data_IF_141204429409
#
_entry.id   IF_141204429409
#
_cell.length_a   1.000
_cell.length_b   1.000
_cell.length_c   1.000
_cell.angle_alpha   90.00
_cell.angle_beta   90.00
_cell.angle_gamma   90.00
#
_symmetry.space_group_name_H-M   'P 1'
#
loop_
_entity.id
_entity.type
_entity.pdbx_description
1 polymer ?
#
# COMPACT_ATOMS: atom_id res chain seq x y z
N UNK A 1 3.16 -10.56 -8.18
CA UNK A 1 2.57 -10.09 -7.71
C UNK A 1 1.00 -10.68 -7.72
N UNK A 2 0.42 -10.56 -6.59
CA UNK A 2 -0.61 -11.25 -6.29
C UNK A 2 -1.87 -10.34 -6.11
N UNK A 3 -3.24 -10.78 -6.40
CA UNK A 3 -4.70 -9.69 -6.12
C UNK A 3 -4.59 -9.91 -4.97
N UNK A 4 -5.56 -9.61 -3.63
CA UNK A 4 -6.02 -10.02 -2.67
C UNK A 4 -6.96 -9.18 -2.25
N UNK A 5 -8.01 -9.54 -1.27
CA UNK A 5 -9.02 -9.23 -0.55
C UNK A 5 -8.84 -8.69 0.86
N UNK A 6 -9.88 -7.51 1.19
CA UNK A 6 -8.99 -7.12 2.25
C UNK A 6 -8.92 -7.72 3.75
N UNK A 7 -9.11 -8.76 4.00
CA UNK A 7 -9.20 -9.86 4.81
C UNK A 7 -7.52 -10.56 4.88
N UNK A 8 -7.43 -11.16 3.94
CA UNK A 8 -6.14 -10.82 3.47
C UNK A 8 -5.39 -10.25 3.23
N UNK A 9 -5.22 -9.37 3.46
CA UNK A 9 -4.69 -8.13 2.92
C UNK A 9 -3.72 -7.42 4.55
N UNK A 10 -5.11 -7.54 5.77
CA UNK A 10 -4.80 -7.31 6.85
C UNK A 10 -3.91 -8.53 7.52
N UNK A 11 -4.12 -9.24 7.22
CA UNK A 11 -3.41 -10.32 7.63
C UNK A 11 -1.55 -10.42 6.98
N UNK A 12 -1.49 -10.00 6.23
CA UNK A 12 -0.18 -9.57 5.86
C UNK A 12 0.99 -8.51 7.02
N UNK A 13 2.17 -9.24 6.94
CA UNK A 13 3.28 -8.24 7.91
C UNK A 13 3.29 -6.83 7.46
N UNK A 14 3.78 -5.98 8.57
CA UNK A 14 3.70 -4.58 8.29
C UNK A 14 4.93 -4.76 7.61
N UNK A 15 5.05 -3.64 6.45
CA UNK A 15 6.08 -3.46 5.20
C UNK A 15 5.62 -3.51 4.08
N UNK A 16 4.49 -4.35 4.02
CA UNK A 16 3.70 -5.15 2.54
C UNK A 16 3.51 -3.63 1.36
N UNK A 17 4.29 -4.06 0.51
CA UNK A 17 4.56 -3.16 -0.59
C UNK A 17 3.04 -3.14 -1.56
N UNK A 18 2.19 -2.41 -1.41
CA UNK A 18 0.69 -2.89 -2.34
C UNK A 18 0.55 -0.91 -3.32
N UNK A 19 -0.48 -1.37 -3.93
CA UNK A 19 -1.33 -0.45 -4.68
C UNK A 19 -2.86 -1.26 -4.81
N UNK A 20 -3.87 0.40 -4.52
CA UNK A 20 -5.08 -0.08 -4.57
C UNK A 20 -5.33 -0.77 -6.20
N UNK A 21 -6.18 -1.87 -5.80
CA UNK A 21 -6.81 -2.82 -7.57
C UNK A 21 -8.12 -2.29 -7.22
N UNK A 22 -8.50 -1.92 -8.61
CA UNK A 22 -9.40 -2.00 -9.42
C UNK A 22 -9.49 -3.24 -10.44
N UNK A 23 -10.84 -3.74 -11.39
CA UNK A 23 -9.98 -4.77 -13.01
C UNK A 23 -8.93 -3.98 -13.37
N UNK A 24 -8.05 -4.53 -13.68
CA UNK A 24 -7.18 -3.92 -14.80
C UNK A 24 -6.59 -2.32 -14.42
N UNK A 25 -6.45 -1.79 -13.04
CA UNK A 25 -5.72 -0.67 -12.98
C UNK A 25 -5.65 -0.98 -11.36
N UNK A 26 -4.45 -0.60 -11.48
CA UNK A 26 -3.23 -0.19 -9.67
C UNK A 26 -3.39 1.46 -9.88
N UNK A 27 -3.55 1.50 -8.44
CA UNK A 27 -3.46 3.20 -8.05
C UNK A 27 -2.41 3.50 -6.73
N UNK A 28 -1.97 4.17 -7.06
CA UNK A 28 -0.63 4.54 -6.19
C UNK A 28 0.20 3.86 -6.02
N UNK A 29 1.27 3.58 -4.81
CA UNK A 29 2.33 2.92 -4.38
C UNK A 29 2.19 2.87 -2.95
N UNK A 30 2.45 2.19 -2.01
CA UNK A 30 2.02 2.29 -0.13
C UNK A 30 2.63 1.50 -0.17
N UNK A 31 3.39 1.87 1.45
CA UNK A 31 3.64 0.34 2.52
C UNK A 31 2.64 0.24 3.14
N UNK A 32 1.98 -0.84 3.68
CA UNK A 32 1.43 -1.47 4.71
C UNK A 32 1.50 -1.00 5.94
N UNK A 33 1.08 -0.44 7.01
CA UNK A 33 1.76 -0.30 8.32
C UNK A 33 0.94 -1.23 9.37
N UNK A 34 0.70 -0.68 10.20
CA UNK A 34 0.28 -1.51 11.03
C UNK A 34 -1.52 -1.73 11.08
N UNK A 35 -2.13 -2.80 11.49
CA UNK A 35 -3.51 -3.03 11.16
C UNK A 35 -4.00 -2.79 12.54
N UNK A 36 -5.15 -2.09 12.90
CA UNK A 36 -6.26 -2.03 14.16
C UNK A 36 -7.28 -2.81 14.20
N UNK A 37 -7.28 -3.32 14.84
CA UNK A 37 -9.05 -4.61 15.73
C UNK A 37 -9.61 -3.74 16.56
N UNK A 38 -11.13 -3.37 16.51
CA UNK A 38 -11.69 -3.09 17.33
C UNK A 38 -12.94 -3.99 17.64
N UNK A 39 -12.28 -4.74 18.96
CA UNK A 39 -12.95 -5.99 20.03
C UNK A 39 -13.77 -6.73 19.13
N UNK A 40 -12.96 -7.62 18.20
CA UNK A 40 -13.87 -8.39 17.48
C UNK A 40 -14.17 -8.11 15.61
N UNK A 41 -14.17 -6.96 15.51
CA UNK A 41 -14.68 -6.36 14.51
C UNK A 41 -13.95 -5.57 13.47
N UNK A 42 -14.65 -5.11 13.03
CA UNK A 42 -14.07 -4.00 11.45
C UNK A 42 -12.19 -3.94 11.85
N UNK A 43 -12.05 -4.33 10.72
CA UNK A 43 -10.45 -3.95 10.91
C UNK A 43 -10.22 -2.76 9.79
N UNK A 44 -8.93 -2.03 10.28
CA UNK A 44 -8.41 -0.88 9.78
C UNK A 44 -7.02 -1.14 9.57
N UNK A 45 -6.21 -0.20 8.41
CA UNK A 45 -4.89 0.15 8.34
C UNK A 45 -3.97 1.16 8.39
N UNK A 46 -2.76 1.19 9.23
CA UNK A 46 -2.21 2.51 8.62
C UNK A 46 -1.52 2.07 6.92
N UNK A 47 -1.03 3.41 6.48
CA UNK A 47 -0.23 3.51 4.79
C UNK A 47 0.35 4.41 5.01
N UNK A 48 1.54 4.13 4.39
CA UNK A 48 2.51 5.28 3.43
C UNK A 48 2.72 5.63 1.70
N UNK A 49 2.42 6.46 1.67
CA UNK A 49 2.52 6.92 0.19
C UNK A 49 4.47 6.40 0.04
N UNK A 50 4.76 5.51 -1.12
CA UNK A 50 5.74 5.78 -1.81
C UNK A 50 5.71 6.27 -2.53
N UNK A 51 5.18 7.18 -3.12
CA UNK A 51 5.55 8.31 -4.16
C UNK A 51 5.79 9.37 -3.54
N UNK A 52 6.72 10.46 -4.75
CA UNK A 52 6.88 11.59 -4.33
C UNK A 52 5.35 12.41 -4.21
N UNK A 53 5.13 12.93 -3.08
CA UNK A 53 4.46 14.62 -3.10
C UNK A 53 4.44 15.84 -3.13
N UNK A 54 4.24 16.57 -3.47
CA UNK A 54 4.24 18.43 -3.59
C UNK A 54 3.01 18.61 -2.59
N UNK A 55 3.47 18.95 -1.58
CA UNK A 55 2.34 19.74 -0.43
C UNK A 55 2.62 21.59 -0.24
N UNK A 56 1.80 22.08 -0.35
CA UNK A 56 2.10 23.84 -0.28
C UNK A 56 3.13 24.42 -1.15
N UNK A 57 3.03 23.79 -2.70
CA UNK A 57 4.12 24.24 -3.23
C UNK A 57 5.26 24.08 -3.38
N UNK A 58 5.80 23.18 -1.92
CA UNK A 58 7.22 22.54 -1.94
C UNK A 58 7.61 21.48 -3.05
N UNK A 59 8.94 21.65 -3.28
CA UNK A 59 9.60 20.56 -4.03
C UNK A 59 9.00 19.23 -3.71
N UNK A 60 8.87 17.99 -4.77
CA UNK A 60 8.25 17.21 -4.13
C UNK A 60 9.31 16.11 -3.19
N UNK A 61 8.82 15.54 -1.92
CA UNK A 61 9.29 14.77 -1.43
C UNK A 61 8.41 13.34 -1.30
N UNK A 62 9.24 12.33 -1.12
CA UNK A 62 8.71 11.06 -0.52
C UNK A 62 8.33 11.36 1.30
N UNK A 63 7.15 11.32 1.40
CA UNK A 63 6.89 11.11 2.84
C UNK A 63 6.25 9.98 3.41
N UNK A 64 7.24 9.17 3.92
CA UNK A 64 6.97 8.26 4.94
C UNK A 64 6.05 8.20 5.83
N UNK A 65 5.14 9.37 6.49
CA UNK A 65 4.28 9.33 7.42
C UNK A 65 3.42 8.78 7.30
N UNK A 66 2.90 8.14 8.17
CA UNK A 66 1.56 7.08 7.75
C UNK A 66 0.40 7.58 8.00
N UNK A 67 -0.46 7.21 7.53
CA UNK A 67 -2.02 7.82 7.34
C UNK A 67 -2.90 6.68 8.03
N UNK A 68 -3.54 6.65 8.73
CA UNK A 68 -4.61 6.08 8.77
C UNK A 68 -5.70 5.93 7.63
N UNK A 69 -5.80 4.84 6.87
CA UNK A 69 -6.53 4.49 5.77
C UNK A 69 -8.22 4.31 6.06
N UNK A 70 -9.20 4.93 6.26
CA UNK A 70 -10.23 5.65 6.77
C UNK A 70 -11.56 4.82 6.38
N UNK A 71 -11.39 4.10 5.11
CA UNK A 71 -12.32 3.86 4.11
C UNK A 71 -13.13 2.82 4.62
N UNK A 72 -14.68 2.07 4.76
CA UNK A 72 -15.03 1.41 5.54
C UNK A 72 -15.15 0.30 4.45
N UNK A 73 -14.39 0.48 3.11
CA UNK A 73 -14.85 -0.26 2.10
C UNK A 73 -13.72 -1.59 2.21
N UNK A 74 -14.61 -3.10 2.50
CA UNK A 74 -14.13 -4.49 2.84
C UNK A 74 -14.00 -5.14 1.50
N UNK A 75 -15.12 -4.56 0.28
CA UNK A 75 -14.82 -5.22 -0.77
C UNK A 75 -13.28 -4.63 -1.46
N UNK A 76 -12.75 -3.54 -1.11
CA UNK A 76 -11.68 -3.43 -1.69
C UNK A 76 -10.67 -4.42 -1.78
N UNK A 77 -9.78 -4.26 -3.13
CA UNK A 77 -8.58 -5.62 -3.47
C UNK A 77 -7.04 -4.68 -3.73
N UNK A 78 -6.54 -5.39 -2.86
CA UNK A 78 -4.93 -4.77 -3.35
C UNK A 78 -3.90 -5.46 -4.40
N UNK A 79 -3.25 -4.88 -4.82
CA UNK A 79 -2.02 -5.35 -5.68
C UNK A 79 -1.02 -5.19 -5.10
N UNK A 80 -0.98 -6.81 -4.16
CA UNK A 80 0.85 -6.96 -3.42
C UNK A 80 1.84 -7.23 -4.13
N UNK A 81 2.91 -6.71 -3.76
CA UNK A 81 3.89 -6.74 -4.39
C UNK A 81 4.89 -7.61 -3.59
N UNK A 82 5.53 -8.69 -4.36
CA UNK A 82 6.83 -9.82 -3.72
C UNK A 82 7.65 -9.31 -3.99
N UNK A 83 8.51 -9.55 -3.35
CA UNK A 83 10.01 -9.53 -3.43
C UNK A 83 10.54 -9.30 -4.88
N UNK A 84 10.18 -10.53 -5.34
CA UNK A 84 10.84 -10.60 -6.95
C UNK A 84 10.31 -9.29 -8.03
N UNK A 85 8.80 -8.89 -7.20
CA UNK A 85 8.44 -7.74 -8.14
C UNK A 85 9.31 -6.90 -8.32
N UNK A 86 9.45 -6.54 -6.96
CA UNK A 86 10.52 -5.05 -6.07
C UNK A 86 11.51 -5.36 -7.43
N UNK A 87 12.49 -6.33 -6.79
CA UNK A 87 13.66 -6.47 -7.65
C UNK A 87 13.51 -5.95 -9.03
N UNK A 88 12.17 -6.70 -9.87
CA UNK A 88 12.19 -6.80 -11.01
C UNK A 88 11.47 -5.06 -11.50
N UNK A 89 11.05 -4.28 -10.70
CA UNK A 89 11.00 -2.58 -10.38
C UNK A 89 12.38 -1.76 -10.37
N UNK A 90 13.16 -2.52 -9.26
CA UNK A 90 14.51 -1.54 -9.21
C UNK A 90 15.70 -2.16 -10.22
N UNK A 91 15.54 -3.38 -11.51
CA UNK A 91 16.42 -3.43 -12.27
C UNK A 91 15.57 -2.57 -13.76
N UNK A 92 14.27 -2.70 -13.72
CA UNK A 92 13.65 -1.71 -14.74
C UNK A 92 14.12 -0.16 -14.34
N UNK A 93 14.34 0.22 -13.27
CA UNK A 93 14.77 1.67 -13.48
C UNK A 93 16.31 1.61 -13.85
N UNK A 94 16.96 0.88 -13.72
CA UNK A 94 18.51 0.61 -14.03
C UNK A 94 19.62 0.98 -13.09
N UNK A 95 18.97 0.91 -11.63
CA UNK A 95 19.74 1.30 -10.79
C UNK A 95 20.73 0.24 -9.77
N UNK A 96 20.30 -1.02 -10.38
CA UNK A 96 21.47 -1.94 -9.87
C UNK A 96 22.70 -2.03 -10.82
#
# INVERSE_FOLDING_TARGET
MRIVGFEEFCSLPEGTVFSYWKPHQTSGLYRRGKVISFGGGQQDFYEASLLAESRNGKPPSIDLTESRWAMFDYDQQFAVYEDQDIYDMIDGLGIA
#
